data_IF_464271656430
#
_entry.id   IF_464271656430
#
_cell.length_a   1.000
_cell.length_b   1.000
_cell.length_c   1.000
_cell.angle_alpha   90.00
_cell.angle_beta   90.00
_cell.angle_gamma   90.00
#
_symmetry.space_group_name_H-M   'P 1'
#
loop_
_entity.id
_entity.type
_entity.pdbx_description
1 polymer ?
#
# COMPACT_ATOMS: atom_id res chain seq x y z
N UNK A 1 -1.97 -15.53 -5.86
CA UNK A 1 -2.87 -14.16 -6.63
C UNK A 1 -3.46 -13.41 -5.88
N UNK A 2 -3.24 -11.81 -6.21
CA UNK A 2 -3.37 -11.47 -4.69
C UNK A 2 -4.04 -10.02 -5.65
N UNK A 3 -5.39 -9.62 -4.79
CA UNK A 3 -6.05 -8.17 -5.66
C UNK A 3 -6.36 -7.47 -4.48
N UNK A 4 -6.43 -6.43 -4.51
CA UNK A 4 -6.40 -4.96 -3.89
C UNK A 4 -6.90 -4.02 -4.13
N UNK A 5 -8.01 -3.72 -3.29
CA UNK A 5 -9.09 -2.46 -3.56
C UNK A 5 -8.29 -1.32 -3.80
N UNK A 6 -6.97 -0.98 -2.86
CA UNK A 6 -6.31 0.36 -3.27
C UNK A 6 -5.88 -0.09 -4.79
N UNK A 7 -6.20 -0.98 -5.36
CA UNK A 7 -6.03 -0.84 -6.62
C UNK A 7 -6.34 -1.85 -7.86
N UNK A 8 -7.75 -1.34 -7.87
CA UNK A 8 -8.85 -1.83 -8.43
C UNK A 8 -8.93 -2.62 -10.00
N UNK A 9 -8.56 -3.90 -9.93
CA UNK A 9 -8.53 -4.26 -11.27
C UNK A 9 -7.49 -4.72 -11.66
N UNK A 10 -6.63 -4.82 -10.93
CA UNK A 10 -5.61 -5.03 -10.86
C UNK A 10 -5.07 -6.47 -9.92
N UNK A 11 -3.95 -7.39 -10.68
CA UNK A 11 -4.31 -8.62 -9.81
C UNK A 11 -2.87 -9.04 -10.30
N UNK A 12 -2.42 -9.59 -9.05
CA UNK A 12 -0.29 -9.57 -8.76
C UNK A 12 -0.72 -11.16 -8.73
N UNK A 13 0.09 -11.81 -9.76
CA UNK A 13 0.47 -13.10 -9.98
C UNK A 13 2.13 -13.11 -9.90
N UNK A 14 2.43 -14.32 -9.03
CA UNK A 14 3.65 -14.71 -9.08
C UNK A 14 3.63 -16.08 -9.67
N UNK A 15 4.70 -16.47 -10.36
CA UNK A 15 5.24 -18.03 -11.18
C UNK A 15 6.81 -18.64 -10.62
N UNK A 16 6.55 -19.59 -10.07
CA UNK A 16 7.76 -20.28 -9.87
C UNK A 16 8.96 -19.91 -10.93
N UNK A 17 10.01 -19.97 -10.32
CA UNK A 17 11.29 -19.23 -11.42
C UNK A 17 11.69 -20.16 -12.54
N UNK A 18 10.94 -21.56 -12.83
CA UNK A 18 11.68 -22.61 -13.33
C UNK A 18 10.17 -22.47 -14.77
N UNK A 19 9.85 -21.77 -14.52
CA UNK A 19 8.50 -21.38 -15.62
C UNK A 19 8.55 -19.96 -16.12
N UNK A 20 9.51 -19.66 -17.29
CA UNK A 20 9.36 -18.25 -17.62
C UNK A 20 8.31 -17.95 -18.20
N UNK A 21 8.03 -18.59 -19.05
CA UNK A 21 6.60 -18.81 -19.88
C UNK A 21 5.43 -18.69 -19.07
N UNK A 22 4.90 -18.79 -17.78
CA UNK A 22 4.15 -19.10 -17.15
C UNK A 22 3.00 -18.00 -17.17
N UNK A 23 3.67 -16.71 -17.81
CA UNK A 23 2.31 -15.41 -17.90
C UNK A 23 2.13 -15.72 -19.14
N UNK A 24 2.11 -16.68 -20.12
CA UNK A 24 1.69 -16.67 -21.67
C UNK A 24 0.10 -17.19 -21.32
N UNK A 25 0.00 -18.19 -20.40
CA UNK A 25 -0.92 -18.93 -20.24
C UNK A 25 -2.44 -18.18 -19.82
N UNK A 26 -1.57 -16.89 -18.65
CA UNK A 26 -1.98 -15.80 -18.03
C UNK A 26 -2.53 -15.23 -19.11
N UNK A 27 -1.84 -14.64 -19.82
CA UNK A 27 -2.51 -14.11 -21.02
C UNK A 27 -3.36 -14.33 -22.12
N UNK A 28 -3.52 -15.51 -22.23
CA UNK A 28 -4.63 -16.13 -22.91
C UNK A 28 -6.28 -16.29 -21.98
N UNK A 29 -6.26 -15.96 -21.03
CA UNK A 29 -7.28 -15.93 -20.33
C UNK A 29 -8.30 -15.03 -20.88
N UNK A 30 -9.58 -15.01 -21.09
CA UNK A 30 -10.54 -14.00 -21.44
C UNK A 30 -10.46 -12.88 -20.52
N UNK A 31 -10.28 -12.88 -19.12
CA UNK A 31 -10.29 -11.71 -18.28
C UNK A 31 -9.32 -11.10 -18.40
N UNK A 32 -7.64 -11.38 -18.81
CA UNK A 32 -6.78 -10.70 -18.82
C UNK A 32 -6.91 -9.30 -20.08
N UNK A 33 -6.71 -8.27 -19.43
CA UNK A 33 -6.46 -7.27 -20.89
C UNK A 33 -4.96 -6.86 -21.43
N UNK A 34 -4.24 -7.63 -20.32
CA UNK A 34 -2.90 -7.49 -20.88
C UNK A 34 -1.90 -7.07 -19.41
N UNK A 35 -0.68 -7.12 -19.77
CA UNK A 35 0.33 -7.13 -18.26
C UNK A 35 0.69 -5.77 -18.64
N UNK A 36 1.21 -5.78 -17.28
CA UNK A 36 1.76 -4.03 -17.23
C UNK A 36 3.28 -4.09 -17.24
N UNK A 37 4.02 -3.76 -18.63
CA UNK A 37 5.33 -4.34 -18.64
C UNK A 37 6.12 -3.30 -19.73
N UNK A 38 7.24 -3.46 -19.92
CA UNK A 38 8.44 -2.71 -21.10
C UNK A 38 8.37 -3.83 -22.29
N UNK A 39 8.36 -3.45 -22.99
CA UNK A 39 8.58 -4.53 -24.46
C UNK A 39 7.65 -5.66 -24.38
N UNK A 40 6.66 -5.75 -23.79
CA UNK A 40 5.73 -7.03 -24.08
C UNK A 40 6.30 -7.62 -22.81
N UNK A 41 7.24 -7.40 -21.87
CA UNK A 41 7.35 -8.25 -20.85
C UNK A 41 6.73 -7.74 -19.37
N UNK A 42 5.58 -8.67 -18.37
CA UNK A 42 5.16 -8.27 -17.55
C UNK A 42 6.31 -7.54 -16.35
N UNK A 43 6.58 -6.34 -16.32
CA UNK A 43 7.37 -6.02 -14.93
C UNK A 43 7.55 -6.86 -13.65
N UNK A 44 8.73 -6.91 -12.79
CA UNK A 44 8.53 -7.55 -11.76
C UNK A 44 8.35 -6.80 -10.59
N UNK A 45 7.70 -7.05 -9.53
CA UNK A 45 7.56 -6.00 -8.65
C UNK A 45 8.58 -6.71 -7.08
N UNK A 46 9.04 -5.88 -6.51
CA UNK A 46 9.87 -6.31 -5.69
C UNK A 46 9.33 -6.67 -4.74
N UNK A 47 10.14 -8.31 -4.08
CA UNK A 47 8.99 -8.94 -2.41
C UNK A 47 8.69 -8.19 -1.68
N UNK A 48 9.63 -7.02 -1.27
CA UNK A 48 8.52 -6.59 -0.07
C UNK A 48 7.77 -5.21 -0.62
N UNK A 49 7.24 -4.91 -1.63
CA UNK A 49 6.47 -4.07 -2.24
C UNK A 49 5.35 -5.09 -2.28
N UNK A 50 5.44 -6.32 -2.37
CA UNK A 50 4.18 -6.83 -2.26
C UNK A 50 4.38 -7.74 -1.29
N UNK A 51 5.02 -7.85 0.22
CA UNK A 51 4.85 -8.49 1.17
C UNK A 51 3.76 -7.59 2.00
N UNK A 52 3.88 -6.09 1.35
CA UNK A 52 2.52 -4.69 2.11
C UNK A 52 1.53 -5.29 1.06
N UNK A 53 1.36 -5.81 -0.06
CA UNK A 53 -0.02 -6.25 -0.69
C UNK A 53 -0.56 -7.07 0.22
N UNK A 54 0.71 -8.64 0.68
CA UNK A 54 -0.28 -9.68 0.73
C UNK A 54 -0.59 -9.66 2.38
N UNK A 55 -0.11 -8.96 3.43
CA UNK A 55 -0.31 -7.95 4.29
C UNK A 55 -1.74 -7.79 4.62
N UNK A 56 -2.02 -6.69 3.82
CA UNK A 56 -3.15 -6.34 3.55
C UNK A 56 -4.42 -6.55 2.98
N UNK A 57 -4.12 -7.95 2.79
CA UNK A 57 -5.13 -8.79 2.09
C UNK A 57 -5.05 -10.51 2.37
N UNK A 58 -4.17 -10.22 3.51
CA UNK A 58 -3.68 -11.81 3.68
C UNK A 58 -4.73 -12.07 5.33
N UNK A 59 -5.83 -13.14 4.73
CA UNK A 59 -6.96 -13.83 5.90
C UNK A 59 -7.87 -12.87 6.84
N UNK A 60 -7.34 -11.54 6.90
CA UNK A 60 -8.63 -10.19 7.19
C UNK A 60 -7.96 -8.88 6.59
N UNK A 61 -9.28 -9.00 5.65
CA UNK A 61 -9.10 -7.86 4.63
C UNK A 61 -9.05 -6.25 5.45
N UNK A 62 -8.29 -5.82 5.09
CA UNK A 62 -7.27 -4.60 6.47
C UNK A 62 -7.53 -4.58 7.73
N UNK A 63 -7.06 -5.59 8.11
CA UNK A 63 -6.53 -5.48 10.18
C UNK A 63 -5.33 -4.74 9.68
N UNK A 64 -5.95 -2.85 9.76
CA UNK A 64 -4.97 -2.50 10.22
C UNK A 64 -5.58 -1.77 10.80
N UNK A 65 -6.41 -2.46 11.99
CA UNK A 65 -6.70 -2.25 13.91
C UNK A 65 -6.40 -3.36 14.46
N UNK A 66 -5.61 -3.54 15.53
CA UNK A 66 -5.57 -2.38 16.41
C UNK A 66 -4.58 -2.44 17.17
N UNK A 67 -3.59 -2.41 16.78
CA UNK A 67 -2.16 -2.21 17.76
C UNK A 67 -0.62 -1.53 17.63
N UNK A 68 -1.17 -0.59 17.30
CA UNK A 68 -0.41 1.10 17.31
C UNK A 68 -0.09 1.60 18.74
N UNK A 69 -0.11 0.89 19.87
CA UNK A 69 -0.68 1.34 21.28
C UNK A 69 0.67 2.85 21.12
N UNK A 70 -0.17 3.56 21.76
CA UNK A 70 0.32 4.94 21.26
C UNK A 70 -0.48 5.42 22.36
N UNK A 71 0.33 6.08 23.99
CA UNK A 71 -0.20 6.90 25.08
C UNK A 71 -1.17 8.08 24.34
N UNK A 72 -2.10 8.17 24.96
CA UNK A 72 -2.92 9.27 24.49
C UNK A 72 -1.95 10.84 24.69
N UNK A 73 -0.83 11.50 24.99
CA UNK A 73 -0.21 12.40 25.05
C UNK A 73 0.67 11.91 23.65
N UNK A 74 1.04 11.36 23.19
CA UNK A 74 1.74 10.85 22.28
C UNK A 74 0.81 10.64 21.13
N UNK A 75 -0.16 10.09 21.04
CA UNK A 75 -1.64 10.58 19.82
C UNK A 75 -1.94 11.88 19.65
N UNK A 76 -2.24 12.55 20.70
CA UNK A 76 -2.46 14.06 20.34
C UNK A 76 -1.32 15.18 19.89
N UNK A 77 -0.30 14.64 20.78
CA UNK A 77 1.16 15.26 19.81
C UNK A 77 1.01 15.14 18.47
N UNK A 78 0.92 13.65 17.82
CA UNK A 78 1.58 13.51 16.69
C UNK A 78 -0.21 14.07 15.79
N UNK A 79 -1.56 14.05 15.93
CA UNK A 79 -2.12 14.61 15.46
C UNK A 79 -2.07 15.92 14.86
N UNK A 80 -1.49 16.99 16.48
CA UNK A 80 -1.35 17.98 16.09
C UNK A 80 0.14 18.51 15.20
N UNK A 81 0.65 17.61 15.01
CA UNK A 81 2.07 17.53 13.76
C UNK A 81 1.63 17.30 12.80
N UNK A 82 0.95 16.49 12.45
CA UNK A 82 0.44 15.69 10.67
C UNK A 82 -0.55 16.98 10.45
N UNK A 83 -1.17 17.53 11.36
CA UNK A 83 -2.24 19.03 11.22
C UNK A 83 -1.04 20.00 10.59
N UNK A 84 0.01 19.73 10.82
CA UNK A 84 0.71 21.10 10.06
C UNK A 84 1.66 20.66 8.98
N UNK A 85 1.78 19.37 8.69
CA UNK A 85 2.42 18.76 7.60
C UNK A 85 1.48 18.24 6.41
N UNK A 86 1.68 18.53 5.32
CA UNK A 86 1.85 18.04 3.73
C UNK A 86 2.12 16.43 3.89
N UNK A 87 3.13 16.00 4.45
CA UNK A 87 3.87 14.74 4.01
C UNK A 87 4.30 14.04 5.64
N UNK A 88 4.14 12.83 5.20
CA UNK A 88 4.25 11.82 6.54
C UNK A 88 4.74 10.38 5.47
N UNK A 89 5.91 9.84 6.59
CA UNK A 89 6.32 8.11 6.13
C UNK A 89 5.43 7.30 6.98
N UNK A 90 5.32 6.54 6.36
CA UNK A 90 4.46 4.95 6.67
C UNK A 90 5.77 4.57 7.78
N UNK A 91 5.61 4.48 9.11
CA UNK A 91 6.77 3.41 9.93
C UNK A 91 6.31 2.30 9.85
N UNK A 92 5.28 2.07 10.58
CA UNK A 92 4.56 0.35 10.93
C UNK A 92 3.26 -0.13 9.67
N UNK A 93 3.59 -1.34 9.58
CA UNK A 93 2.38 -1.96 9.07
C UNK A 93 2.74 -2.28 7.55
N UNK A 94 1.88 -2.53 6.67
CA UNK A 94 1.96 -2.86 5.17
C UNK A 94 2.47 -2.25 4.12
N UNK A 95 2.58 -1.11 4.72
CA UNK A 95 3.26 0.33 3.67
C UNK A 95 4.32 0.77 4.09
N UNK A 96 4.74 -0.31 5.52
CA UNK A 96 6.38 0.92 6.16
C UNK A 96 7.23 1.38 5.14
N UNK A 97 7.78 2.49 5.31
CA UNK A 97 8.69 3.05 4.37
C UNK A 97 8.04 4.09 3.69
N UNK A 98 6.89 3.85 3.47
CA UNK A 98 6.23 4.52 2.03
C UNK A 98 6.12 5.70 2.56
N UNK A 99 6.36 7.01 1.38
CA UNK A 99 6.10 8.46 1.75
C UNK A 99 4.56 8.44 1.49
N UNK A 100 3.69 9.06 1.76
CA UNK A 100 2.32 9.47 1.71
C UNK A 100 2.01 10.97 1.80
N UNK A 101 1.10 11.24 1.07
CA UNK A 101 0.35 13.10 1.52
C UNK A 101 -0.86 12.81 2.20
N UNK A 102 -0.63 13.64 3.56
CA UNK A 102 -1.60 13.53 4.38
C UNK A 102 -2.50 14.81 3.86
N UNK A 103 -4.34 14.22 3.69
CA UNK A 103 -5.01 14.97 3.50
C UNK A 103 -6.28 15.27 4.15
N UNK A 104 -5.86 15.01 5.49
CA UNK A 104 -6.80 14.93 6.48
C UNK A 104 -6.97 14.24 7.94
N UNK A 105 -6.76 14.71 8.86
CA UNK A 105 -5.96 14.13 9.86
C UNK A 105 -7.50 13.89 10.87
N UNK A 106 -7.98 12.44 11.33
CA UNK A 106 -9.30 12.24 12.29
C UNK A 106 -8.79 12.35 13.65
N UNK A 107 -9.62 11.55 14.11
CA UNK A 107 -9.32 11.68 15.98
C UNK A 107 -8.15 9.84 15.89
N UNK A 108 -8.33 9.02 14.92
CA UNK A 108 -7.35 7.73 15.47
C UNK A 108 -6.47 7.37 14.01
N UNK A 109 -6.97 8.08 12.87
CA UNK A 109 -6.55 7.52 11.94
C UNK A 109 -6.42 9.05 10.77
N UNK A 110 -5.55 8.83 9.90
CA UNK A 110 -5.32 10.09 8.90
C UNK A 110 -5.71 9.74 7.42
N UNK A 111 -6.50 10.14 6.46
CA UNK A 111 -6.61 10.05 4.96
C UNK A 111 -5.23 10.54 4.47
N UNK A 112 -4.75 9.32 3.68
CA UNK A 112 -3.57 10.14 3.36
C UNK A 112 -3.65 9.41 1.73
N UNK A 113 -2.98 10.30 0.88
CA UNK A 113 -2.59 9.28 -0.55
C UNK A 113 -1.35 8.73 -0.60
N UNK A 114 -1.16 7.99 -1.15
CA UNK A 114 -0.03 6.87 -1.89
C UNK A 114 0.23 7.24 -3.50
N UNK A 115 1.40 6.98 -3.77
CA UNK A 115 1.79 6.83 -5.03
C UNK A 115 2.13 5.08 -5.44
N UNK A 116 0.90 4.40 -5.69
CA UNK A 116 0.99 3.03 -6.08
C UNK A 116 0.79 2.80 -7.90
N UNK A 117 2.06 2.44 -7.89
CA UNK A 117 2.08 1.90 -9.93
C UNK A 117 1.84 3.05 -10.67
N UNK A 118 2.56 4.18 -10.45
CA UNK A 118 2.32 5.26 -11.45
C UNK A 118 0.59 6.09 -11.00
N UNK A 119 0.04 5.47 -10.02
CA UNK A 119 -1.51 6.07 -9.77
C UNK A 119 -1.54 7.13 -8.40
N UNK A 120 -2.41 7.49 -8.74
CA UNK A 120 -2.70 8.18 -6.89
C UNK A 120 -3.49 7.02 -6.15
N UNK A 121 -4.09 6.60 -5.17
CA UNK A 121 -4.86 5.89 -4.41
C UNK A 121 -5.05 6.71 -2.99
N UNK A 122 -5.80 6.55 -2.49
CA UNK A 122 -6.41 7.51 -1.19
C UNK A 122 -6.67 5.51 -0.21
N UNK A 123 -6.10 6.35 0.84
CA UNK A 123 -6.34 4.90 2.03
C UNK A 123 -6.27 6.19 3.21
N UNK A 124 -6.39 5.02 4.35
CA UNK A 124 -7.18 5.65 5.80
C UNK A 124 -5.72 4.65 6.83
N UNK A 125 -4.75 5.65 7.16
CA UNK A 125 -4.17 4.95 8.16
C UNK A 125 -3.77 5.72 9.66
N UNK A 126 -3.38 4.85 10.69
CA UNK A 126 -3.82 5.02 12.09
C UNK A 126 -2.44 5.94 12.30
N UNK A 127 -2.69 7.01 13.15
CA UNK A 127 -1.75 8.32 13.51
C UNK A 127 -0.36 7.80 13.97
N UNK A 128 -0.74 6.77 14.69
CA UNK A 128 0.28 6.32 15.23
C UNK A 128 1.59 5.86 14.43
N UNK A 129 0.79 5.42 13.36
CA UNK A 129 1.91 4.76 12.51
C UNK A 129 2.41 5.70 11.35
N UNK A 130 1.93 7.15 11.37
CA UNK A 130 3.10 7.56 10.86
C UNK A 130 3.82 9.10 11.16
N UNK A 131 4.93 9.09 10.50
CA UNK A 131 6.40 9.72 11.05
C UNK A 131 5.75 11.20 10.42
N UNK A 132 5.68 12.39 11.14
CA UNK A 132 5.46 13.81 10.15
C UNK A 132 7.14 13.78 9.42
N UNK A 133 7.06 14.54 8.34
CA UNK A 133 8.10 14.91 7.48
C UNK A 133 7.88 16.45 7.59
N UNK A 134 9.02 16.70 8.44
CA UNK A 134 9.04 17.97 8.57
C UNK A 134 9.43 18.75 6.86
N UNK A 135 8.59 20.54 6.78
CA UNK A 135 9.20 20.86 5.60
C UNK A 135 10.30 21.77 6.11
#
# INVERSE_FOLDING_TARGET
MVSSPLVPRWVFVGWPRGLPHAFDAVAAHRDVRGFVGVDGVPSRIRCHVMDGFIWAHGKDGFTFAGQVETDAERLERLRAQLGKVHQARVAQGSFAGTQVTVRSVGDKHAKVVMQLFGGQRITVVPIGALVPLGS
#
